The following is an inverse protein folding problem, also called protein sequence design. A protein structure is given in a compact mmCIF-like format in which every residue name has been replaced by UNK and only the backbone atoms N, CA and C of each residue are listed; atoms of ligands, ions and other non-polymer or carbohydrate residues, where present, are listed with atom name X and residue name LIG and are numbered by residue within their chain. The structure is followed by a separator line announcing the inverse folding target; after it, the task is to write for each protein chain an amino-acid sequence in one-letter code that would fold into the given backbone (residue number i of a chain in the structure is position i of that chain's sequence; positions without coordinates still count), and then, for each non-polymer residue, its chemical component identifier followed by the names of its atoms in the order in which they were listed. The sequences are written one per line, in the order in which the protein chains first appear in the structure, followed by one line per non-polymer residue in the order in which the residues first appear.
data_IF_114693922616
#
_entry.id   IF_114693922616
#
_cell.length_a   1.000
_cell.length_b   1.000
_cell.length_c   1.000
_cell.angle_alpha   90.00
_cell.angle_beta   90.00
_cell.angle_gamma   90.00
#
_symmetry.space_group_name_H-M   'P 1'
#
loop_
_entity.id
_entity.type
_entity.pdbx_description
1 polymer ?
#
# COMPACT_ATOMS: atom_id res chain seq x y z
N UNK A 1 9.92 -3.61 -4.52
CA UNK A 1 8.74 -5.46 -5.02
C UNK A 1 8.98 -5.75 -3.36
N UNK A 2 8.45 -5.92 -2.72
CA UNK A 2 7.90 -6.72 -1.40
C UNK A 2 7.28 -7.97 -1.92
N UNK A 3 7.55 -8.61 -0.28
CA UNK A 3 6.91 -9.69 0.11
C UNK A 3 6.11 -10.52 1.14
N UNK A 4 5.09 -10.80 1.19
CA UNK A 4 4.55 -11.05 2.49
C UNK A 4 3.09 -11.64 2.71
N UNK A 5 2.41 -12.19 3.37
CA UNK A 5 1.41 -13.04 3.76
C UNK A 5 0.01 -11.29 3.43
N UNK A 6 -0.91 -11.66 2.72
CA UNK A 6 -2.03 -10.45 2.60
C UNK A 6 -2.80 -11.68 2.07
N UNK A 7 -4.23 -11.34 2.81
CA UNK A 7 -5.33 -12.03 3.21
C UNK A 7 -5.03 -13.27 3.71
N UNK A 8 -4.12 -14.09 4.24
CA UNK A 8 -3.81 -15.58 4.66
C UNK A 8 -3.23 -16.01 2.52
N UNK A 9 -2.79 -15.40 1.98
CA UNK A 9 -1.61 -15.60 0.54
C UNK A 9 -0.57 -15.02 0.99
N UNK A 10 0.58 -15.82 0.57
CA UNK A 10 1.64 -15.18 0.15
C UNK A 10 1.74 -14.68 -1.24
N UNK A 11 2.40 -13.33 -1.08
CA UNK A 11 1.65 -12.31 -2.56
C UNK A 11 3.00 -11.29 -2.39
N UNK A 12 3.39 -11.33 -3.85
CA UNK A 12 4.04 -10.22 -4.24
C UNK A 12 3.56 -8.80 -4.48
N UNK A 13 4.02 -7.89 -3.65
CA UNK A 13 4.02 -6.63 -3.88
C UNK A 13 4.74 -5.61 -4.18
N UNK A 14 3.97 -4.77 -5.56
CA UNK A 14 4.74 -3.73 -6.33
C UNK A 14 4.17 -2.66 -6.27
N UNK A 15 4.83 -2.15 -5.77
CA UNK A 15 4.70 -0.27 -5.90
C UNK A 15 6.03 0.12 -7.05
N UNK A 16 4.91 0.51 -7.80
CA UNK A 16 5.72 1.24 -9.41
C UNK A 16 4.85 2.66 -10.11
N UNK A 17 5.94 3.61 -10.59
CA UNK A 17 5.18 4.61 -11.10
C UNK A 17 4.83 4.44 -12.67
N UNK A 18 4.89 3.47 -13.06
CA UNK A 18 4.52 3.13 -14.34
C UNK A 18 2.91 3.59 -14.84
N UNK A 19 1.83 3.93 -14.21
CA UNK A 19 1.03 4.83 -14.23
C UNK A 19 0.86 6.07 -13.86
N UNK A 20 1.72 6.97 -13.36
CA UNK A 20 1.94 8.24 -12.99
C UNK A 20 3.33 8.13 -11.50
N UNK A 21 3.59 9.21 -11.55
CA UNK A 21 4.36 9.65 -10.29
C UNK A 21 4.48 9.47 -8.98
N UNK A 22 2.50 9.12 -8.83
CA UNK A 22 2.33 9.05 -7.26
C UNK A 22 2.26 7.73 -6.88
N UNK A 23 2.51 6.86 -8.01
CA UNK A 23 2.69 5.12 -7.56
C UNK A 23 1.15 4.46 -7.38
N UNK A 24 1.14 3.57 -7.96
CA UNK A 24 0.30 2.39 -8.22
C UNK A 24 0.66 1.01 -7.47
N UNK A 25 0.35 0.62 -6.78
CA UNK A 25 0.45 -0.59 -6.01
C UNK A 25 -0.09 -1.97 -6.77
N UNK A 26 0.21 -2.83 -6.74
CA UNK A 26 -0.11 -4.25 -7.53
C UNK A 26 0.04 -5.48 -6.86
N UNK A 27 -0.40 -6.47 -6.85
CA UNK A 27 -0.05 -8.01 -6.13
C UNK A 27 0.00 -9.15 -7.40
N UNK A 28 0.71 -9.86 -7.08
CA UNK A 28 0.93 -11.17 -7.41
C UNK A 28 0.82 -12.31 -6.75
N UNK A 29 0.16 -13.79 -6.66
CA UNK A 29 0.07 -14.39 -6.17
C UNK A 29 1.49 -15.22 -6.20
N UNK A 30 2.03 -15.80 -5.10
CA UNK A 30 3.40 -16.43 -5.04
C UNK A 30 3.25 -17.51 -5.54
N UNK A 31 3.92 -18.52 -6.38
CA UNK A 31 3.80 -19.34 -7.42
C UNK A 31 4.84 -19.95 -7.21
N UNK A 32 5.93 -19.40 -6.27
CA UNK A 32 7.37 -20.14 -6.20
C UNK A 32 8.16 -19.38 -7.03
N UNK A 33 7.95 -18.74 -8.22
CA UNK A 33 8.64 -17.92 -9.25
C UNK A 33 8.36 -16.50 -8.84
N UNK A 34 9.19 -15.71 -9.37
CA UNK A 34 8.67 -14.13 -9.71
C UNK A 34 7.86 -14.04 -10.84
N UNK A 35 6.85 -12.97 -10.40
CA UNK A 35 6.25 -12.75 -11.03
C UNK A 35 6.73 -11.55 -12.26
N UNK A 36 5.47 -11.89 -13.44
CA UNK A 36 6.00 -10.66 -14.55
C UNK A 36 4.83 -9.87 -14.49
N UNK A 37 5.16 -8.65 -14.87
CA UNK A 37 4.00 -7.86 -15.32
C UNK A 37 3.06 -8.42 -15.57
N UNK A 38 2.81 -9.19 -16.27
CA UNK A 38 1.56 -9.94 -16.82
C UNK A 38 0.42 -10.15 -15.84
N UNK A 39 1.47 -10.70 -14.79
CA UNK A 39 0.64 -11.26 -13.69
C UNK A 39 0.21 -10.51 -12.74
N UNK A 40 0.76 -8.91 -13.01
CA UNK A 40 0.08 -7.82 -11.93
C UNK A 40 -1.41 -7.30 -11.82
N UNK A 41 -2.17 -7.67 -10.81
CA UNK A 41 -3.37 -7.43 -10.47
C UNK A 41 -3.44 -6.02 -9.55
N UNK A 42 -4.15 -4.83 -10.07
CA UNK A 42 -4.47 -4.18 -9.21
C UNK A 42 -4.78 -3.75 -8.17
N UNK A 43 -4.15 -3.73 -6.88
CA UNK A 43 -4.83 -4.03 -5.72
C UNK A 43 -4.97 -2.13 -5.48
N UNK A 44 -4.15 -0.88 -5.56
CA UNK A 44 -4.46 0.00 -5.46
C UNK A 44 -3.98 0.98 -6.70
N UNK A 45 -5.01 1.75 -7.39
CA UNK A 45 -5.02 2.56 -8.10
C UNK A 45 -3.92 3.41 -7.92
N UNK A 46 -3.39 3.75 -9.51
CA UNK A 46 -2.99 5.38 -9.43
C UNK A 46 -4.08 6.28 -9.26
N UNK A 47 -3.41 7.63 -8.29
CA UNK A 47 -4.19 8.86 -7.96
C UNK A 47 -3.53 9.92 -7.91
N UNK A 48 -4.09 10.69 -8.95
CA UNK A 48 -3.57 12.37 -9.20
C UNK A 48 -3.31 13.32 -8.28
N UNK A 49 -4.03 12.92 -6.57
CA UNK A 49 -4.06 13.81 -5.53
C UNK A 49 -3.00 12.80 -4.71
N UNK A 50 -2.79 10.96 -4.25
CA UNK A 50 -2.90 10.65 -3.52
C UNK A 50 -1.09 10.06 -3.83
N UNK A 51 -0.29 10.29 -3.28
CA UNK A 51 0.82 9.48 -3.50
C UNK A 51 1.32 8.31 -2.47
N UNK A 52 1.88 7.25 -3.38
CA UNK A 52 1.83 5.73 -1.86
C UNK A 52 3.55 5.86 -1.79
N UNK A 53 4.11 6.90 -0.51
CA UNK A 53 5.55 6.48 -0.53
C UNK A 53 5.99 5.42 0.22
N UNK A 54 5.01 4.17 0.99
CA UNK A 54 5.40 3.23 1.21
C UNK A 54 4.39 2.50 1.67
N UNK A 55 4.66 1.06 1.97
CA UNK A 55 3.57 -0.20 2.84
C UNK A 55 4.59 -0.95 3.60
N UNK A 56 3.97 -1.27 4.55
CA UNK A 56 4.04 -2.66 5.23
C UNK A 56 3.02 -3.37 5.14
N UNK A 57 3.20 -4.79 5.36
CA UNK A 57 2.39 -5.65 5.83
C UNK A 57 2.65 -5.99 7.24
N UNK A 58 1.74 -6.30 7.56
CA UNK A 58 1.50 -7.06 9.09
C UNK A 58 0.51 -8.24 9.15
N UNK A 59 0.65 -9.20 10.33
CA UNK A 59 -0.41 -10.40 10.38
C UNK A 59 -1.98 -10.29 9.80
N UNK A 60 -2.58 -8.97 10.30
CA UNK A 60 -4.13 -8.71 10.22
C UNK A 60 -4.44 -7.31 9.64
N UNK A 61 -3.21 -6.35 9.17
CA UNK A 61 -3.83 -5.58 8.24
C UNK A 61 -2.36 -4.88 7.07
N UNK A 62 -2.48 -4.71 6.36
CA UNK A 62 -1.99 -3.87 5.16
C UNK A 62 -1.65 -2.28 5.73
N UNK A 63 -0.66 -1.61 6.12
CA UNK A 63 -0.51 -0.13 6.26
C UNK A 63 0.19 1.05 5.47
N UNK A 64 -0.35 1.57 4.66
CA UNK A 64 0.63 2.36 3.63
C UNK A 64 0.69 3.92 4.52
N UNK A 65 1.95 4.28 4.05
CA UNK A 65 2.53 5.96 4.09
C UNK A 65 1.86 6.39 2.66
N UNK A 66 1.12 7.31 2.62
CA UNK A 66 0.45 7.89 1.90
C UNK A 66 0.79 9.55 2.01
N UNK A 67 0.59 10.70 1.09
CA UNK A 67 1.35 11.82 1.17
C UNK A 67 0.41 12.51 0.13
N UNK A 68 -0.45 13.22 0.31
CA UNK A 68 -1.86 13.77 -0.09
C UNK A 68 -1.43 15.95 0.69
N UNK A 69 -1.33 16.45 -1.14
CA UNK A 69 -1.49 17.64 -0.67
C UNK A 69 0.26 18.52 -0.23
N UNK A 70 1.38 17.38 0.26
CA UNK A 70 2.29 16.98 0.96
C UNK A 70 2.47 16.78 2.01
N UNK A 71 1.39 16.89 2.37
CA UNK A 71 1.10 15.95 3.90
C UNK A 71 1.12 14.47 4.43
N UNK A 72 1.92 13.69 5.41
CA UNK A 72 2.11 12.26 5.47
C UNK A 72 0.33 12.27 5.76
N UNK A 73 0.20 11.08 5.35
CA UNK A 73 -0.78 10.19 5.88
C UNK A 73 -0.60 8.87 6.48
N UNK A 74 -1.43 8.33 7.39
CA UNK A 74 -0.79 6.52 7.16
C UNK A 74 -2.78 6.38 7.15
N UNK A 75 -2.33 5.27 6.17
CA UNK A 75 -4.04 4.57 5.99
C UNK A 75 -3.62 2.85 6.59
N UNK A 76 -4.47 2.32 7.16
CA UNK A 76 -4.81 1.10 7.64
C UNK A 76 -5.64 0.17 6.72
N UNK A 77 -5.18 -0.75 6.10
CA UNK A 77 -6.57 -1.64 5.24
C UNK A 77 -6.26 -2.84 6.29
N UNK A 78 -7.36 -3.22 6.97
CA UNK A 78 -7.06 -4.56 7.69
C UNK A 78 -7.74 -5.44 7.12
N UNK A 79 -7.42 -6.70 7.49
CA UNK A 79 -8.27 -8.10 6.51
C UNK A 79 -9.51 -7.93 6.75
N UNK A 80 -10.54 -7.86 5.87
CA UNK A 80 -11.64 -8.42 5.94
C UNK A 80 -12.83 -6.47 6.40
N UNK A 81 -11.83 -5.86 6.67
CA UNK A 81 -12.36 -4.10 7.54
C UNK A 81 -12.33 -3.03 5.66
N UNK A 82 -12.89 -2.08 6.49
CA UNK A 82 -13.06 -1.16 5.72
C UNK A 82 -11.52 -0.39 5.90
N UNK A 83 -10.88 0.15 4.96
CA UNK A 83 -9.89 0.97 4.99
C UNK A 83 -10.59 2.24 5.99
N UNK A 84 -9.10 2.79 6.57
CA UNK A 84 -9.27 3.63 7.79
C UNK A 84 -8.02 4.57 7.45
N UNK A 85 -8.06 5.97 7.79
CA UNK A 85 -7.10 6.89 8.30
C UNK A 85 -6.74 7.35 9.06
N UNK A 86 -5.59 6.86 10.06
CA UNK A 86 -4.96 7.31 11.26
C UNK A 86 -5.13 8.77 11.15
N UNK A 87 -6.12 9.55 12.32
CA UNK A 87 -6.27 10.68 12.71
C UNK A 87 -5.13 10.47 13.91
N UNK A 88 -4.44 11.56 13.78
CA UNK A 88 -2.97 11.53 14.51
C UNK A 88 -4.15 13.23 15.64
N UNK A 89 -3.79 12.97 17.26
CA UNK A 89 -4.32 13.58 17.94
C UNK A 89 -3.94 14.92 17.55
N UNK A 90 -4.59 15.94 17.90
CA UNK A 90 -3.75 17.38 17.79
C UNK A 90 -2.73 18.02 17.96
N UNK A 91 -1.99 17.67 18.74
CA UNK A 91 -1.13 17.95 19.44
C UNK A 91 0.38 16.48 19.03
N UNK A 92 0.50 16.79 18.45
CA UNK A 92 1.94 15.83 17.87
C UNK A 92 3.28 16.79 17.52
N UNK A 93 2.58 18.18 18.23
CA UNK A 93 4.07 18.62 17.80
C UNK A 93 3.96 19.78 19.22
N UNK A 94 4.76 19.50 20.30
CA UNK A 94 5.72 20.02 21.53
C UNK A 94 6.74 20.02 21.36
N UNK A 95 7.62 20.90 20.31
CA UNK A 95 8.96 21.48 20.80
C UNK A 95 9.30 22.54 21.65
#
# INVERSE_FOLDING_TARGET
VDHGKLDGEWTWLIRTNRDGINFALYQAADTGVAPTEADWQNLIPHSDAVMIDGMSLNAEAMTLSLREGGLPIIEVRPQGLAPYRVQLPDAAYSL
#
